data_IF_901998594590
#
_entry.id   IF_901998594590
#
_cell.length_a   1.000
_cell.length_b   1.000
_cell.length_c   1.000
_cell.angle_alpha   90.00
_cell.angle_beta   90.00
_cell.angle_gamma   90.00
#
_symmetry.space_group_name_H-M   'P 1'
#
loop_
_entity.id
_entity.type
_entity.pdbx_description
1 polymer ?
#
# COMPACT_ATOMS: atom_id res chain seq x y z
N UNK A 1 35.12 -26.81 11.66
CA UNK A 1 35.90 -25.78 11.69
C UNK A 1 35.11 -25.01 11.87
N UNK A 2 35.35 -23.83 12.81
CA UNK A 2 35.36 -22.66 13.61
C UNK A 2 35.31 -21.65 12.73
N UNK A 3 33.96 -20.74 12.69
CA UNK A 3 33.53 -19.40 13.51
C UNK A 3 33.70 -17.99 12.79
N UNK A 4 32.93 -17.36 12.55
CA UNK A 4 32.80 -16.11 12.82
C UNK A 4 33.23 -15.13 11.17
N UNK A 5 32.54 -14.31 10.99
CA UNK A 5 33.07 -13.13 10.56
C UNK A 5 32.96 -12.04 11.37
N UNK A 6 33.73 -10.71 11.30
CA UNK A 6 34.07 -9.28 12.21
C UNK A 6 33.76 -8.28 10.75
N UNK A 7 33.01 -7.39 11.42
CA UNK A 7 33.50 -5.95 10.86
C UNK A 7 34.14 -5.24 11.13
N UNK A 8 34.80 -4.21 10.60
CA UNK A 8 34.69 -2.79 10.92
C UNK A 8 35.76 -1.67 9.66
N UNK A 9 34.96 -0.51 9.97
CA UNK A 9 35.74 0.69 8.98
C UNK A 9 36.54 1.59 9.82
N UNK A 10 37.04 2.53 9.02
CA UNK A 10 37.53 3.55 8.91
C UNK A 10 39.10 4.08 8.47
N UNK A 11 39.47 5.06 7.93
CA UNK A 11 39.52 6.10 8.26
C UNK A 11 40.17 7.43 7.12
N UNK A 12 39.65 8.94 6.93
CA UNK A 12 39.98 9.11 5.87
C UNK A 12 39.52 10.45 5.94
N UNK A 13 39.94 11.68 7.15
CA UNK A 13 39.98 12.90 7.66
C UNK A 13 40.46 13.93 6.51
N UNK A 14 40.16 14.99 6.39
CA UNK A 14 40.20 16.13 6.12
C UNK A 14 39.72 17.74 6.95
N UNK A 15 40.49 17.89 7.79
CA UNK A 15 41.00 19.57 8.84
C UNK A 15 40.24 20.63 7.90
N UNK A 16 40.07 21.73 8.84
CA UNK A 16 40.10 22.68 8.60
C UNK A 16 39.08 23.70 8.05
N UNK A 17 38.27 24.99 8.94
CA UNK A 17 39.27 26.29 9.50
C UNK A 17 38.27 26.61 10.53
N UNK A 18 38.73 27.21 11.58
CA UNK A 18 37.96 28.36 12.19
C UNK A 18 37.71 29.47 11.24
N UNK A 19 36.59 29.95 11.29
CA UNK A 19 36.15 31.82 11.35
C UNK A 19 34.66 31.74 11.71
N UNK A 20 35.48 33.25 12.87
CA UNK A 20 34.65 33.26 13.81
C UNK A 20 34.43 34.91 14.12
N UNK A 21 33.07 35.42 12.75
CA UNK A 21 32.56 36.79 12.64
C UNK A 21 31.00 37.40 12.58
N UNK A 22 31.03 37.64 13.64
CA UNK A 22 29.74 38.98 14.33
C UNK A 22 30.40 39.82 14.13
N UNK A 23 29.56 41.47 12.64
CA UNK A 23 28.54 41.66 13.29
C UNK A 23 27.56 42.22 12.70
N UNK A 24 26.37 43.05 12.90
CA UNK A 24 25.74 44.51 11.94
C UNK A 24 24.38 43.88 11.82
N UNK A 25 23.66 44.64 12.36
CA UNK A 25 22.25 45.43 12.74
C UNK A 25 22.44 45.82 11.19
N UNK A 26 21.07 45.83 10.12
CA UNK A 26 20.92 46.43 9.41
C UNK A 26 19.83 46.93 8.32
N UNK A 27 18.66 47.43 9.42
CA UNK A 27 17.36 47.71 8.40
C UNK A 27 17.31 48.18 7.59
N UNK A 28 16.90 47.46 6.31
CA UNK A 28 16.30 47.63 4.93
C UNK A 28 14.93 47.42 4.57
N UNK A 29 14.30 48.82 5.01
CA UNK A 29 13.07 48.69 3.99
C UNK A 29 13.58 48.74 2.75
N UNK A 30 12.85 47.92 2.07
CA UNK A 30 12.25 48.00 0.55
C UNK A 30 11.36 47.09 0.04
N UNK A 31 10.00 47.42 -0.50
CA UNK A 31 9.42 46.96 -1.41
C UNK A 31 8.89 46.08 -1.65
N UNK A 32 7.61 45.84 -1.39
CA UNK A 32 6.17 44.68 -2.13
C UNK A 32 6.87 44.66 -3.09
N UNK A 33 8.13 43.79 -4.07
CA UNK A 33 7.83 43.67 -5.69
C UNK A 33 6.95 42.66 -5.80
N UNK A 34 6.13 43.14 -6.42
CA UNK A 34 4.64 41.85 -7.07
C UNK A 34 5.36 40.67 -7.77
N UNK A 35 5.39 39.49 -7.32
CA UNK A 35 6.24 38.33 -7.73
C UNK A 35 5.62 37.50 -9.13
N UNK A 36 6.21 38.01 -10.20
CA UNK A 36 5.51 36.85 -11.92
C UNK A 36 5.14 36.00 -11.56
N UNK A 37 3.73 35.62 -11.69
CA UNK A 37 3.28 34.94 -11.90
C UNK A 37 4.28 33.43 -12.67
N UNK A 38 4.39 32.30 -11.75
CA UNK A 38 4.82 31.59 -12.37
C UNK A 38 4.53 30.29 -13.00
N UNK A 39 5.20 29.69 -14.05
CA UNK A 39 4.80 29.10 -14.90
C UNK A 39 3.53 27.80 -14.93
N UNK A 40 2.76 27.86 -15.24
CA UNK A 40 0.92 27.30 -15.41
C UNK A 40 1.65 25.61 -15.02
N UNK A 41 1.23 25.36 -13.86
CA UNK A 41 1.39 23.58 -13.34
C UNK A 41 0.74 22.78 -14.39
N UNK A 42 1.24 22.00 -15.23
CA UNK A 42 0.63 21.46 -15.96
C UNK A 42 -0.20 20.27 -15.53
N UNK A 43 -1.64 20.73 -15.54
CA UNK A 43 -3.00 20.18 -15.16
C UNK A 43 -3.29 18.93 -16.32
N UNK A 44 -2.21 17.86 -16.53
CA UNK A 44 -2.70 16.92 -17.46
C UNK A 44 -1.68 15.63 -17.24
N UNK A 45 -2.31 14.79 -16.03
CA UNK A 45 -2.89 13.35 -16.30
C UNK A 45 -3.27 12.92 -14.59
N UNK A 46 -4.52 13.09 -14.78
CA UNK A 46 -5.08 12.31 -13.61
C UNK A 46 -6.36 12.09 -14.23
N UNK A 47 -6.82 11.70 -15.58
CA UNK A 47 -8.06 11.00 -16.04
C UNK A 47 -7.72 9.60 -16.88
N UNK A 48 -6.48 9.20 -16.61
CA UNK A 48 -6.47 7.89 -17.73
C UNK A 48 -7.34 6.68 -17.24
N UNK A 49 -7.37 6.68 -16.17
CA UNK A 49 -7.96 5.33 -15.21
C UNK A 49 -9.43 5.29 -15.06
N UNK A 50 -10.04 6.39 -15.23
CA UNK A 50 -11.80 6.60 -14.95
C UNK A 50 -12.63 6.10 -15.97
N UNK A 51 -12.30 5.14 -16.96
CA UNK A 51 -12.93 4.98 -17.45
C UNK A 51 -12.77 3.28 -18.54
N UNK A 52 -12.78 2.42 -17.14
CA UNK A 52 -13.74 0.95 -17.30
C UNK A 52 -14.63 0.51 -16.42
N UNK A 53 -15.84 0.36 -17.01
CA UNK A 53 -17.29 -0.49 -16.66
C UNK A 53 -17.24 0.03 -15.73
N UNK A 54 -18.16 1.03 -15.33
CA UNK A 54 -19.46 1.75 -14.64
C UNK A 54 -20.28 0.40 -14.59
N UNK A 55 -20.09 -0.55 -13.50
CA UNK A 55 -20.76 -1.92 -13.08
C UNK A 55 -21.92 -0.81 -12.27
N UNK A 56 -23.02 -1.71 -12.18
CA UNK A 56 -24.41 -1.27 -11.19
C UNK A 56 -23.41 -0.29 -10.30
N UNK A 57 -24.19 0.93 -10.05
CA UNK A 57 -23.62 1.51 -8.64
C UNK A 57 -23.72 0.86 -7.56
N UNK A 58 -22.10 -0.08 -6.96
CA UNK A 58 -22.61 -0.66 -5.92
C UNK A 58 -23.35 0.50 -4.36
N UNK A 59 -24.20 -0.25 -3.91
CA UNK A 59 -24.73 1.34 -2.94
C UNK A 59 -23.71 0.05 -1.31
N UNK A 60 -23.23 1.35 -0.58
CA UNK A 60 -22.71 0.94 0.78
C UNK A 60 -21.70 2.26 1.29
N UNK A 61 -21.50 2.48 2.22
CA UNK A 61 -20.67 3.28 2.80
C UNK A 61 -19.06 3.60 2.89
N UNK A 62 -18.66 2.09 1.49
CA UNK A 62 -17.15 2.05 1.52
C UNK A 62 -17.31 1.50 0.12
N UNK A 63 -18.72 2.34 -0.81
CA UNK A 63 -18.56 1.99 -2.27
C UNK A 63 -17.63 2.26 -3.15
N UNK A 64 -16.56 3.65 -2.80
CA UNK A 64 -15.98 3.77 -3.83
C UNK A 64 -14.40 3.80 -3.48
N UNK A 65 -14.36 2.58 -2.34
CA UNK A 65 -12.81 2.09 -1.97
C UNK A 65 -12.86 0.42 -3.21
N UNK A 66 -11.27 0.41 -3.33
CA UNK A 66 -11.27 -0.92 -3.56
C UNK A 66 -9.53 -1.34 -2.80
N UNK A 67 -9.91 -2.30 -2.34
CA UNK A 67 -9.26 -3.24 -1.26
C UNK A 67 -8.86 -4.31 -1.78
N UNK A 68 -7.27 -4.56 -1.79
CA UNK A 68 -6.44 -5.38 -2.11
C UNK A 68 -6.16 -6.79 -0.72
N UNK A 69 -6.57 -7.71 -0.81
CA UNK A 69 -6.42 -8.79 0.35
C UNK A 69 -5.80 -9.58 0.57
N UNK A 70 -4.42 -9.30 1.43
CA UNK A 70 -3.02 -10.51 1.07
C UNK A 70 -3.21 -11.62 2.15
N UNK A 71 -4.24 -11.22 3.04
CA UNK A 71 -4.71 -11.73 4.42
C UNK A 71 -4.83 -13.03 3.79
N UNK A 72 -4.32 -14.06 5.15
CA UNK A 72 -4.53 -15.36 5.23
C UNK A 72 -6.12 -15.38 5.88
N UNK A 73 -6.75 -16.81 6.26
CA UNK A 73 -7.62 -17.14 6.79
C UNK A 73 -8.24 -16.26 7.90
N UNK A 74 -7.44 -15.64 8.58
CA UNK A 74 -7.41 -14.69 9.99
C UNK A 74 -7.84 -13.65 9.55
N UNK A 75 -8.01 -13.20 8.51
CA UNK A 75 -8.26 -12.00 7.67
C UNK A 75 -9.68 -12.06 6.80
N UNK A 76 -9.87 -13.25 6.18
CA UNK A 76 -11.02 -13.61 5.35
C UNK A 76 -12.43 -12.43 5.75
N UNK A 77 -12.80 -12.99 7.42
CA UNK A 77 -13.98 -11.84 7.68
C UNK A 77 -13.63 -10.60 7.12
N UNK A 78 -12.28 -9.77 7.71
CA UNK A 78 -12.45 -8.51 7.69
C UNK A 78 -12.82 -8.24 5.91
N UNK A 79 -12.37 -8.97 5.14
CA UNK A 79 -12.22 -9.00 3.70
C UNK A 79 -14.00 -8.95 3.20
N UNK A 80 -14.40 -9.96 4.18
CA UNK A 80 -15.81 -10.35 3.98
C UNK A 80 -16.55 -8.73 3.94
N UNK A 81 -16.41 -8.09 5.52
CA UNK A 81 -17.23 -7.03 6.33
C UNK A 81 -17.38 -6.13 4.59
N UNK A 82 -15.67 -5.97 5.07
CA UNK A 82 -15.49 -4.40 3.69
C UNK A 82 -16.57 -4.38 2.47
N UNK A 83 -16.23 -5.66 1.95
CA UNK A 83 -17.01 -5.80 0.67
C UNK A 83 -18.93 -6.06 1.08
N UNK A 84 -19.36 -6.21 2.08
CA UNK A 84 -20.46 -6.12 2.56
C UNK A 84 -20.96 -5.00 3.07
N UNK A 85 -20.12 -4.14 3.10
CA UNK A 85 -20.17 -2.65 3.07
C UNK A 85 -20.07 -1.89 1.96
N UNK A 86 -19.91 -2.26 0.75
CA UNK A 86 -19.99 -1.72 -0.51
C UNK A 86 -18.32 -2.06 -1.16
N UNK A 87 -17.51 -2.08 -0.42
CA UNK A 87 -16.20 -2.29 -1.21
C UNK A 87 -16.05 -3.14 -1.87
N UNK A 88 -15.04 -2.46 -2.97
CA UNK A 88 -14.66 -3.91 -4.50
C UNK A 88 -13.14 -4.52 -3.42
N UNK A 89 -13.14 -5.50 -2.99
CA UNK A 89 -12.27 -6.24 -2.77
C UNK A 89 -12.02 -7.74 -3.64
N UNK A 90 -10.80 -7.38 -3.65
CA UNK A 90 -9.60 -8.12 -4.15
C UNK A 90 -8.94 -9.29 -3.82
N UNK A 91 -9.66 -10.46 -3.71
CA UNK A 91 -8.58 -11.36 -2.54
C UNK A 91 -7.08 -11.53 -3.79
N UNK A 92 -5.89 -11.75 -3.14
CA UNK A 92 -4.82 -12.25 -3.50
C UNK A 92 -4.55 -13.44 -3.42
N UNK A 93 -4.34 -14.54 -4.28
CA UNK A 93 -4.01 -15.72 -3.51
C UNK A 93 -2.95 -16.20 -4.07
N UNK A 94 -1.90 -16.67 -3.15
CA UNK A 94 -0.48 -16.70 -3.84
C UNK A 94 -0.41 -18.45 -4.74
N UNK A 95 0.44 -17.74 -5.52
CA UNK A 95 0.71 -18.68 -7.02
C UNK A 95 1.54 -19.73 -6.55
N UNK A 96 1.84 -20.62 -7.75
CA UNK A 96 2.49 -21.88 -7.65
C UNK A 96 1.94 -23.02 -6.57
N UNK A 97 2.57 -24.30 -6.21
CA UNK A 97 1.83 -25.32 -5.29
C UNK A 97 2.43 -25.15 -3.60
N UNK A 98 1.31 -25.60 -3.07
CA UNK A 98 0.24 -26.10 -3.16
C UNK A 98 -1.05 -24.94 -3.85
N UNK A 99 -0.63 -23.59 -3.86
CA UNK A 99 -1.73 -22.62 -4.43
C UNK A 99 -2.34 -22.16 -3.21
N UNK A 100 -3.03 -20.72 -3.84
CA UNK A 100 -4.38 -20.27 -2.96
C UNK A 100 -4.17 -20.07 -2.00
N UNK A 101 -5.23 -19.65 -1.40
CA UNK A 101 -5.08 -19.24 0.14
C UNK A 101 -5.05 -21.06 0.90
N UNK A 102 -4.43 -20.36 2.16
CA UNK A 102 -4.69 -21.64 2.95
C UNK A 102 -5.75 -21.67 3.68
N UNK A 103 -6.86 -21.17 3.45
CA UNK A 103 -8.76 -21.36 4.01
C UNK A 103 -8.93 -22.27 3.12
N UNK A 104 -8.78 -22.73 2.18
CA UNK A 104 -9.38 -23.35 0.67
C UNK A 104 -8.98 -24.87 1.02
N UNK A 105 -7.96 -24.99 2.11
CA UNK A 105 -7.79 -26.17 2.97
C UNK A 105 -8.17 -26.47 4.37
N UNK A 106 -8.88 -25.67 4.75
CA UNK A 106 -9.80 -25.73 6.01
C UNK A 106 -11.45 -26.29 5.80
N UNK A 107 -11.30 -27.38 6.50
CA UNK A 107 -12.62 -27.85 6.49
C UNK A 107 -13.91 -27.55 7.28
N UNK A 108 -15.20 -27.98 6.90
CA UNK A 108 -15.46 -28.80 6.34
C UNK A 108 -15.51 -28.81 4.65
N UNK A 109 -15.52 -29.95 4.25
CA UNK A 109 -15.15 -30.09 2.95
C UNK A 109 -16.93 -30.84 2.06
N UNK A 110 -17.53 -29.67 0.95
CA UNK A 110 -18.90 -30.31 0.71
C UNK A 110 -18.57 -31.53 -0.30
N UNK A 111 -19.54 -32.28 0.63
CA UNK A 111 -19.72 -34.25 0.27
C UNK A 111 -18.34 -34.74 0.63
N UNK A 112 -17.82 -34.40 2.03
CA UNK A 112 -16.13 -34.99 2.55
C UNK A 112 -15.44 -34.88 1.75
N UNK A 113 -15.47 -34.15 0.70
CA UNK A 113 -14.30 -34.73 -0.15
C UNK A 113 -13.13 -33.16 -0.26
N UNK A 114 -12.26 -33.96 0.38
CA UNK A 114 -10.88 -32.63 0.82
C UNK A 114 -9.96 -32.18 -0.99
N UNK A 115 -11.02 -31.32 -1.41
CA UNK A 115 -10.55 -30.35 -2.85
C UNK A 115 -10.39 -28.75 -2.14
N UNK A 116 -9.34 -28.36 -2.86
CA UNK A 116 -9.44 -26.47 -2.57
C UNK A 116 -10.95 -25.80 -3.23
N UNK A 117 -11.72 -26.55 -4.13
CA UNK A 117 -12.58 -25.47 -4.44
C UNK A 117 -13.97 -26.40 -3.59
N UNK A 118 -13.66 -27.13 -2.77
CA UNK A 118 -14.93 -27.43 -1.90
C UNK A 118 -14.54 -27.06 -0.58
N UNK A 119 -14.19 -26.18 -0.15
CA UNK A 119 -13.68 -25.87 1.45
C UNK A 119 -14.90 -24.86 1.87
N UNK A 120 -16.19 -25.25 2.90
CA UNK A 120 -17.01 -24.62 3.01
C UNK A 120 -16.49 -23.43 4.05
N UNK A 121 -15.64 -23.73 4.51
CA UNK A 121 -14.70 -22.36 5.55
C UNK A 121 -14.47 -21.41 4.40
N UNK A 122 -13.64 -21.73 3.22
CA UNK A 122 -13.32 -20.79 2.62
C UNK A 122 -14.76 -19.95 1.40
N UNK A 123 -15.63 -20.59 1.18
CA UNK A 123 -16.93 -20.03 0.60
C UNK A 123 -17.79 -19.54 1.39
N UNK A 124 -17.45 -19.83 3.28
CA UNK A 124 -18.54 -19.01 3.65
C UNK A 124 -18.07 -17.28 4.05
N UNK A 125 -16.65 -17.43 3.86
CA UNK A 125 -15.41 -16.27 3.88
C UNK A 125 -15.65 -15.28 2.60
N UNK A 126 -15.59 -16.03 1.49
CA UNK A 126 -15.05 -15.49 0.48
C UNK A 126 -16.43 -16.22 -0.81
N UNK A 127 -16.80 -14.99 -0.98
CA UNK A 127 -18.23 -15.06 -2.02
C UNK A 127 -18.27 -14.51 -3.21
#
# INVERSE_FOLDING_TARGET
>A
MAVRAPALPALGRRRSSRGRHSPGTAVHRRGHARRPPGPARSRRRRDRGARRGRSARVTGGLADLRVLEVTDESGDLAGRLLAGMGAEVVKLEPPGPPGGSPSRRIGPFYRDDPHPDRSLHFWHYNV
#
